data_IF_095034126295
#
_entry.id   IF_095034126295
#
_cell.length_a   1.000
_cell.length_b   1.000
_cell.length_c   1.000
_cell.angle_alpha   90.00
_cell.angle_beta   90.00
_cell.angle_gamma   90.00
#
_symmetry.space_group_name_H-M   'P 1'
#
loop_
_entity.id
_entity.type
_entity.pdbx_description
1 polymer ?
#
# COMPACT_ATOMS: atom_id res chain seq x y z
N UNK A 1 28.94 11.92 38.92
CA UNK A 1 28.02 12.00 37.46
C UNK A 1 26.46 11.62 38.32
N UNK A 2 26.04 12.40 38.42
CA UNK A 2 24.10 12.45 39.69
C UNK A 2 23.66 11.25 39.10
N UNK A 3 23.03 10.55 40.56
CA UNK A 3 22.49 9.51 40.30
C UNK A 3 20.90 9.75 39.36
N UNK A 4 20.62 10.74 39.81
CA UNK A 4 19.42 10.99 39.54
C UNK A 4 19.35 11.75 37.99
N UNK A 5 20.19 11.66 37.59
CA UNK A 5 20.28 12.24 35.92
C UNK A 5 20.14 11.10 35.13
N UNK A 6 20.90 9.94 35.99
CA UNK A 6 20.55 8.36 35.04
C UNK A 6 19.03 7.67 35.31
N UNK A 7 18.47 8.27 35.96
CA UNK A 7 16.79 8.11 36.45
C UNK A 7 16.08 8.47 35.65
N UNK A 8 16.24 9.67 35.66
CA UNK A 8 15.28 10.41 34.49
C UNK A 8 15.51 10.10 33.11
N UNK A 9 16.86 9.85 32.53
CA UNK A 9 17.00 9.19 31.47
C UNK A 9 16.81 7.80 31.02
N UNK A 10 16.56 7.12 32.01
CA UNK A 10 16.01 5.95 31.61
C UNK A 10 14.41 5.68 31.35
N UNK A 11 13.44 6.74 32.97
CA UNK A 11 12.35 6.74 32.68
C UNK A 11 11.67 7.67 31.03
N UNK A 12 13.00 8.57 30.90
CA UNK A 12 12.17 9.32 29.54
C UNK A 12 12.81 8.05 28.22
N UNK A 13 13.34 7.28 27.96
CA UNK A 13 13.64 6.38 27.20
C UNK A 13 12.66 4.83 27.59
N UNK A 14 12.06 4.83 28.91
CA UNK A 14 11.03 4.01 28.82
C UNK A 14 9.63 4.58 28.37
N UNK A 15 9.48 5.53 28.67
CA UNK A 15 8.20 6.31 28.20
C UNK A 15 8.55 6.52 26.54
N UNK A 16 9.19 6.97 25.95
CA UNK A 16 9.65 6.88 24.32
C UNK A 16 9.54 5.60 23.91
N UNK A 17 9.85 4.88 24.36
CA UNK A 17 9.52 3.23 24.27
C UNK A 17 8.54 2.93 24.30
N UNK A 18 7.58 3.44 25.35
CA UNK A 18 5.94 2.58 25.20
C UNK A 18 4.91 3.62 24.01
N UNK A 19 5.18 4.87 24.11
CA UNK A 19 4.78 5.86 23.39
C UNK A 19 4.98 5.25 21.92
N UNK A 20 6.15 4.79 21.25
CA UNK A 20 6.61 4.23 19.97
C UNK A 20 5.88 2.90 19.69
N UNK A 21 5.54 2.19 20.95
CA UNK A 21 5.20 0.76 21.18
C UNK A 21 3.45 0.64 20.68
N UNK A 22 2.81 1.92 21.59
CA UNK A 22 1.71 2.38 21.56
C UNK A 22 1.32 2.98 19.68
N UNK A 23 2.06 3.49 18.91
CA UNK A 23 1.95 3.95 18.01
C UNK A 23 2.22 2.50 16.79
N UNK A 24 3.03 1.66 17.34
CA UNK A 24 2.94 0.21 16.06
C UNK A 24 1.71 -0.73 15.82
N UNK A 25 0.84 0.38 16.05
CA UNK A 25 -0.33 -0.02 15.90
C UNK A 25 -1.50 1.11 15.57
N UNK A 26 -0.82 1.89 14.27
CA UNK A 26 -0.77 2.91 13.49
C UNK A 26 -2.17 3.13 12.63
N UNK A 27 -3.23 3.05 13.66
CA UNK A 27 -4.64 3.36 13.44
C UNK A 27 -4.72 4.77 12.77
N UNK A 28 -3.97 5.26 11.73
CA UNK A 28 -3.98 6.26 11.08
C UNK A 28 -5.28 6.03 10.19
N UNK A 29 -6.15 6.64 10.01
CA UNK A 29 -7.28 6.45 9.41
C UNK A 29 -8.27 5.53 8.52
N UNK A 30 -8.72 4.51 9.53
CA UNK A 30 -9.39 3.25 9.31
C UNK A 30 -8.71 1.75 8.46
N UNK A 31 -7.76 2.46 7.94
CA UNK A 31 -7.10 1.16 7.78
C UNK A 31 -6.15 0.49 8.71
N UNK A 32 -5.43 -0.99 8.66
CA UNK A 32 -4.67 -1.59 9.12
C UNK A 32 -3.26 -1.58 8.50
N UNK A 33 -2.19 -1.15 8.88
CA UNK A 33 -0.86 -1.48 8.86
C UNK A 33 0.16 -2.70 9.49
N UNK A 34 0.20 -3.98 8.93
CA UNK A 34 1.17 -4.93 9.47
C UNK A 34 2.20 -5.42 8.89
N UNK A 35 3.20 -5.31 9.56
CA UNK A 35 4.65 -6.01 9.26
C UNK A 35 5.18 -6.94 9.56
N UNK A 36 5.04 -7.86 8.38
CA UNK A 36 5.75 -9.63 8.61
C UNK A 36 6.88 -9.77 8.13
N UNK A 37 7.66 -9.00 7.45
CA UNK A 37 9.03 -8.83 6.60
C UNK A 37 9.66 -8.56 8.22
N UNK A 38 9.24 -8.03 9.37
CA UNK A 38 10.09 -8.00 10.27
C UNK A 38 11.06 -6.88 10.47
N UNK A 39 12.22 -6.46 11.20
CA UNK A 39 12.98 -4.87 11.59
C UNK A 39 14.01 -5.30 11.07
N UNK A 40 13.41 -5.49 9.35
CA UNK A 40 14.71 -5.36 8.35
C UNK A 40 14.67 -3.71 7.66
N UNK A 41 15.78 -2.74 7.36
CA UNK A 41 15.48 -1.73 6.84
C UNK A 41 14.62 -1.28 5.76
N UNK A 42 14.96 -2.41 4.88
CA UNK A 42 13.63 -2.82 3.75
C UNK A 42 12.43 -2.64 3.91
N UNK A 43 11.84 -3.22 5.16
CA UNK A 43 10.62 -3.73 5.88
C UNK A 43 10.38 -2.32 6.78
N UNK A 44 11.44 -1.63 6.92
CA UNK A 44 10.64 -0.60 7.92
C UNK A 44 10.72 0.81 6.71
N UNK A 45 11.38 0.79 5.42
CA UNK A 45 11.34 1.54 4.90
C UNK A 45 9.82 1.61 3.76
N UNK A 46 9.27 0.65 4.00
CA UNK A 46 8.77 -0.08 3.00
C UNK A 46 7.24 0.63 4.11
N UNK A 47 7.38 0.76 5.31
CA UNK A 47 6.36 1.00 6.18
C UNK A 47 6.04 2.32 6.53
N UNK A 48 7.35 3.06 6.46
CA UNK A 48 7.54 4.57 6.67
C UNK A 48 6.70 4.94 5.52
N UNK A 49 7.12 4.20 3.65
CA UNK A 49 6.60 5.08 2.71
C UNK A 49 4.87 4.71 2.46
N UNK A 50 4.42 3.30 3.29
CA UNK A 50 2.99 3.36 3.02
C UNK A 50 2.23 4.16 3.60
N UNK A 51 2.71 4.24 5.32
CA UNK A 51 1.76 5.10 6.26
C UNK A 51 2.55 6.87 5.61
N UNK A 52 3.56 6.73 4.90
CA UNK A 52 3.35 8.42 4.22
C UNK A 52 2.75 8.67 3.07
N UNK A 53 1.91 7.53 2.46
CA UNK A 53 1.41 7.98 1.36
C UNK A 53 -0.13 7.79 1.84
N UNK A 54 -0.52 7.23 3.15
CA UNK A 54 -1.50 7.10 3.23
C UNK A 54 -2.16 8.36 3.66
N UNK A 55 -1.41 8.58 4.32
CA UNK A 55 -2.14 10.68 4.57
C UNK A 55 -2.89 11.34 3.68
N UNK A 56 -2.44 10.98 2.05
CA UNK A 56 -2.94 11.51 0.66
C UNK A 56 -3.65 11.00 0.47
N UNK A 57 -4.55 10.11 1.04
CA UNK A 57 -5.30 9.26 0.54
C UNK A 57 -6.77 9.70 0.98
N UNK A 58 -7.66 9.68 0.50
CA UNK A 58 -8.90 10.04 1.36
C UNK A 58 -9.53 8.86 2.14
N UNK A 59 -9.83 9.32 3.31
CA UNK A 59 -10.40 8.15 4.45
C UNK A 59 -11.17 6.92 3.70
N UNK A 60 -12.26 7.15 2.48
CA UNK A 60 -13.42 6.84 2.30
C UNK A 60 -12.64 5.43 1.15
N UNK A 61 -11.55 5.51 1.00
CA UNK A 61 -11.15 4.70 -0.10
C UNK A 61 -9.83 3.67 0.84
N UNK A 62 -9.56 3.93 1.94
CA UNK A 62 -8.84 3.00 2.57
C UNK A 62 -9.58 2.28 3.73
N UNK A 63 -10.95 2.73 4.39
CA UNK A 63 -11.47 2.28 5.51
C UNK A 63 -11.74 0.81 5.22
N UNK A 64 -11.20 -0.04 6.51
CA UNK A 64 -11.69 -1.35 6.88
C UNK A 64 -10.42 -2.39 6.01
N UNK A 65 -9.58 -1.52 5.37
CA UNK A 65 -8.44 -1.82 4.55
C UNK A 65 -6.98 -2.51 5.11
N UNK A 66 -6.34 -3.76 5.08
CA UNK A 66 -5.38 -4.17 5.42
C UNK A 66 -4.57 -4.12 4.84
N UNK A 67 -3.35 -3.67 5.40
CA UNK A 67 -2.08 -3.72 4.13
C UNK A 67 -1.12 -4.99 4.95
N UNK A 68 -0.72 -5.07 4.60
CA UNK A 68 0.63 -6.54 4.74
C UNK A 68 2.20 -6.54 4.30
N UNK A 69 3.22 -6.25 4.83
CA UNK A 69 4.43 -5.91 4.37
C UNK A 69 5.18 -7.51 4.74
N UNK A 70 4.39 -8.12 3.37
CA UNK A 70 4.66 -9.63 3.64
C UNK A 70 5.08 -10.20 2.38
N UNK A 71 6.60 -10.04 2.35
CA UNK A 71 7.41 -10.60 1.05
C UNK A 71 7.27 -12.16 0.48
N UNK A 72 7.06 -13.20 1.67
CA UNK A 72 6.67 -13.85 1.53
C UNK A 72 5.48 -14.95 1.45
N UNK A 73 4.84 -13.92 1.34
CA UNK A 73 3.18 -14.82 1.43
C UNK A 73 2.89 -15.30 0.16
N UNK A 74 2.08 -16.68 0.31
CA UNK A 74 1.76 -16.91 -1.07
C UNK A 74 0.83 -16.55 -2.29
N UNK A 75 0.28 -15.25 -1.74
CA UNK A 75 -0.63 -14.90 -2.91
C UNK A 75 0.67 -14.00 -4.67
N UNK A 76 1.51 -13.85 -3.60
CA UNK A 76 2.92 -13.85 -5.11
C UNK A 76 3.04 -15.11 -5.92
N UNK A 77 2.65 -16.10 -5.32
CA UNK A 77 3.44 -17.29 -5.99
C UNK A 77 1.83 -17.34 -7.32
N UNK A 78 0.92 -16.94 -7.09
CA UNK A 78 -0.30 -16.72 -7.90
C UNK A 78 -0.02 -15.97 -9.13
N UNK A 79 0.83 -14.50 -9.10
CA UNK A 79 0.35 -13.73 -9.93
C UNK A 79 1.91 -14.29 -11.02
N UNK A 80 1.57 -14.78 -12.15
CA UNK A 80 2.46 -14.75 -13.74
C UNK A 80 3.10 -13.30 -14.31
N UNK A 81 4.14 -13.39 -14.15
CA UNK A 81 5.27 -14.22 -13.53
C UNK A 81 6.07 -13.69 -12.10
N UNK A 82 5.65 -13.55 -10.90
CA UNK A 82 6.31 -13.03 -9.49
C UNK A 82 6.94 -11.57 -9.33
N UNK A 83 6.46 -10.98 -10.17
CA UNK A 83 7.03 -9.80 -10.57
C UNK A 83 6.33 -8.36 -10.15
N UNK A 84 5.05 -8.57 -9.51
CA UNK A 84 4.58 -7.57 -8.74
C UNK A 84 4.95 -7.27 -7.56
N UNK A 85 5.12 -6.13 -6.86
CA UNK A 85 5.91 -5.64 -5.59
C UNK A 85 4.76 -5.34 -5.05
N UNK A 86 3.36 -5.56 -5.26
CA UNK A 86 2.22 -5.62 -4.41
C UNK A 86 0.94 -6.18 -5.36
N UNK A 87 -0.01 -6.62 -4.37
CA UNK A 87 -1.10 -6.74 -4.88
C UNK A 87 -2.04 -6.58 -3.87
N UNK A 88 -3.36 -6.10 -4.39
CA UNK A 88 -4.90 -6.24 -4.10
C UNK A 88 -5.74 -7.48 -3.97
N UNK A 89 -5.97 -8.18 -2.85
CA UNK A 89 -7.03 -9.29 -2.63
C UNK A 89 -8.26 -8.86 -2.49
N UNK A 90 -8.95 -9.27 -3.02
CA UNK A 90 -10.72 -8.39 -3.11
C UNK A 90 -11.24 -9.36 -2.12
N UNK A 91 -11.04 -10.59 -1.91
CA UNK A 91 -11.68 -11.45 -0.82
C UNK A 91 -11.45 -11.04 0.41
N UNK A 92 -10.43 -10.84 0.84
CA UNK A 92 -9.77 -10.16 2.24
C UNK A 92 -9.51 -8.56 2.40
N UNK A 93 -10.12 -7.98 1.16
CA UNK A 93 -10.04 -6.52 1.42
C UNK A 93 -8.90 -6.28 2.06
N UNK A 94 -7.49 -6.79 1.47
CA UNK A 94 -6.51 -6.92 1.67
C UNK A 94 -5.33 -6.61 0.45
N UNK A 95 -3.90 -5.25 1.20
CA UNK A 95 -2.71 -5.48 0.20
C UNK A 95 -2.08 -5.74 0.64
N UNK A 96 -1.20 -6.77 -0.11
CA UNK A 96 0.19 -7.26 0.16
C UNK A 96 1.47 -6.49 -0.45
N UNK A 97 2.25 -6.20 0.35
CA UNK A 97 3.24 -5.10 -0.33
C UNK A 97 4.67 -6.12 -0.05
N UNK A 98 5.52 -5.87 -1.07
CA UNK A 98 6.65 -7.06 -1.02
C UNK A 98 8.43 -5.58 -0.64
N UNK A 99 8.47 -5.88 0.64
CA UNK A 99 9.53 -5.10 1.01
C UNK A 99 10.98 -5.60 0.41
N UNK A 100 11.14 -6.90 0.05
CA UNK A 100 11.90 -7.48 -0.26
C UNK A 100 12.57 -7.20 -1.71
N UNK A 101 11.85 -6.53 -2.46
CA UNK A 101 11.46 -5.90 -3.66
C UNK A 101 11.74 -4.37 -3.73
N UNK A 102 12.45 -3.47 -4.65
CA UNK A 102 12.20 -2.03 -5.00
C UNK A 102 11.38 -1.64 -3.30
N UNK A 103 12.05 -1.85 -2.07
CA UNK A 103 11.34 -0.93 -1.14
C UNK A 103 10.71 0.32 -1.20
N UNK A 104 11.74 1.04 -1.94
CA UNK A 104 11.92 2.39 -1.99
C UNK A 104 10.37 3.12 -3.61
N UNK A 105 9.62 1.73 -3.67
CA UNK A 105 8.37 2.05 -4.30
C UNK A 105 7.22 1.41 -3.71
N UNK A 106 7.44 1.41 -2.52
CA UNK A 106 6.48 0.81 -1.44
C UNK A 106 5.14 1.73 -1.30
N UNK A 107 5.62 2.79 -1.00
CA UNK A 107 4.62 4.21 -1.62
C UNK A 107 3.89 4.00 -2.54
N UNK A 108 4.25 4.18 -3.84
CA UNK A 108 3.86 4.14 -4.94
C UNK A 108 2.87 3.13 -5.39
N UNK A 109 3.60 1.89 -4.55
CA UNK A 109 2.42 0.26 -4.77
C UNK A 109 1.40 0.33 -4.45
N UNK A 110 1.43 1.35 -3.11
CA UNK A 110 0.44 1.58 -2.13
C UNK A 110 -0.51 1.60 -2.15
N UNK A 111 -0.60 2.72 -3.27
CA UNK A 111 -1.42 3.94 -3.71
C UNK A 111 -2.33 3.10 -4.82
N UNK A 112 -1.46 2.86 -5.85
CA UNK A 112 -1.35 1.86 -7.42
C UNK A 112 -2.66 0.56 -7.13
N UNK A 113 -2.35 0.21 -5.54
CA UNK A 113 -3.34 -1.42 -5.12
C UNK A 113 -4.47 -0.74 -4.56
N UNK A 114 -4.56 0.59 -4.00
CA UNK A 114 -6.03 1.14 -3.54
C UNK A 114 -6.85 1.36 -4.26
N UNK A 115 -5.78 1.80 -5.68
CA UNK A 115 -6.85 2.40 -7.01
C UNK A 115 -7.33 0.81 -7.53
N UNK A 116 -6.81 -0.15 -7.38
CA UNK A 116 -7.71 -1.35 -7.82
C UNK A 116 -8.59 -1.43 -7.08
N UNK A 117 -8.16 -1.41 -5.78
CA UNK A 117 -9.46 -2.01 -4.41
C UNK A 117 -10.23 -0.78 -4.84
N UNK A 118 -10.42 0.38 -5.05
CA UNK A 118 -11.55 1.20 -5.40
C UNK A 118 -12.60 0.73 -6.60
N UNK A 119 -11.57 0.46 -7.99
CA UNK A 119 -12.06 0.37 -8.85
C UNK A 119 -13.23 -1.02 -8.91
N UNK A 120 -12.72 -2.18 -8.15
CA UNK A 120 -13.25 -2.91 -7.28
C UNK A 120 -14.69 -2.89 -6.81
N UNK A 121 -14.71 -2.14 -5.47
CA UNK A 121 -15.40 -2.00 -4.82
C UNK A 121 -16.35 -0.73 -5.52
N UNK A 122 -16.23 -0.01 -6.01
CA UNK A 122 -17.07 0.96 -6.86
C UNK A 122 -17.72 0.30 -8.19
N UNK A 123 -17.48 -0.80 -8.65
CA UNK A 123 -18.35 -1.84 -9.65
C UNK A 123 -18.09 -1.37 -10.81
N UNK A 124 -16.82 -0.51 -10.63
CA UNK A 124 -16.15 -0.20 -12.28
C UNK A 124 -16.12 -1.08 -13.76
N UNK A 125 -16.21 -2.09 -13.10
CA UNK A 125 -15.68 -3.30 -14.13
C UNK A 125 -17.15 -3.57 -14.85
N UNK A 126 -18.34 -3.36 -14.47
CA UNK A 126 -19.85 -2.97 -14.79
C UNK A 126 -19.73 -1.70 -15.82
N UNK A 127 -19.04 -0.55 -16.24
CA UNK A 127 -19.04 0.98 -16.60
C UNK A 127 -18.32 0.39 -17.85
N UNK A 128 -19.91 1.31 -18.42
CA UNK A 128 -19.09 1.40 -20.22
C UNK A 128 -18.55 2.41 -20.46
N UNK A 129 -17.77 3.30 -19.02
CA UNK A 129 -16.98 4.42 -19.79
C UNK A 129 -15.63 3.70 -20.03
N UNK A 130 -14.73 3.12 -19.28
CA UNK A 130 -13.58 2.41 -19.29
C UNK A 130 -13.25 1.67 -20.94
N UNK A 131 -14.37 0.49 -21.45
CA UNK A 131 -14.58 0.33 -23.15
C UNK A 131 -14.58 1.01 -23.53
N UNK A 132 -15.08 2.08 -23.70
CA UNK A 132 -14.94 3.69 -24.57
C UNK A 132 -13.21 4.60 -24.28
N UNK A 133 -12.82 4.39 -22.96
CA UNK A 133 -11.59 5.21 -23.02
C UNK A 133 -10.75 4.34 -23.79
N UNK A 134 -10.66 2.63 -23.65
CA UNK A 134 -9.62 1.75 -24.62
C UNK A 134 -9.91 1.90 -25.66
N UNK A 135 -10.96 2.76 -26.72
CA UNK A 135 -11.43 2.68 -27.93
C UNK A 135 -10.41 4.18 -28.50
N UNK A 136 -10.30 5.06 -27.88
CA UNK A 136 -9.09 6.07 -28.07
C UNK A 136 -9.04 6.96 -26.93
N UNK A 137 -7.73 6.63 -26.18
CA UNK A 137 -6.41 6.82 -25.50
C UNK A 137 -6.21 7.66 -26.04
N UNK A 138 -6.75 9.10 -25.06
CA UNK A 138 -5.59 10.15 -25.08
C UNK A 138 -4.20 10.20 -24.83
N UNK A 139 -3.46 11.01 -25.10
CA UNK A 139 -1.99 11.27 -25.22
C UNK A 139 -1.49 10.99 -23.66
N UNK A 140 -2.49 10.99 -23.08
CA UNK A 140 -1.71 10.43 -21.58
C UNK A 140 -1.62 9.39 -21.20
N UNK A 141 -2.40 8.24 -21.66
CA UNK A 141 -2.82 7.04 -21.81
C UNK A 141 -1.63 6.30 -22.79
N UNK A 142 -1.06 7.08 -23.67
CA UNK A 142 0.03 6.75 -24.69
C UNK A 142 1.13 5.40 -23.81
N UNK A 143 1.56 6.27 -22.70
CA UNK A 143 2.66 5.22 -22.07
C UNK A 143 2.14 3.95 -21.08
N UNK A 144 1.04 3.68 -21.22
CA UNK A 144 0.38 2.29 -20.19
C UNK A 144 0.17 1.14 -21.56
N UNK A 145 1.27 0.01 -21.57
CA UNK A 145 1.07 -0.91 -21.87
C UNK A 145 0.64 -1.81 -20.67
N UNK A 146 -0.90 -1.84 -20.89
CA UNK A 146 -1.29 -3.52 -20.15
C UNK A 146 -1.25 -4.52 -20.31
N UNK A 147 -1.18 -5.84 -19.71
CA UNK A 147 -1.89 -6.98 -20.42
C UNK A 147 -3.46 -7.13 -21.15
N UNK A 148 -4.04 -8.19 -20.81
CA UNK A 148 -5.40 -8.86 -21.33
C UNK A 148 -5.92 -7.89 -20.92
N UNK A 149 -7.22 -8.07 -21.88
CA UNK A 149 -8.35 -6.81 -21.82
C UNK A 149 -8.98 -6.55 -20.54
N UNK A 150 -9.47 -7.60 -19.25
CA UNK A 150 -10.07 -7.21 -17.88
C UNK A 150 -9.43 -6.78 -17.01
N UNK A 151 -8.23 -6.88 -17.23
CA UNK A 151 -6.34 -6.95 -16.43
C UNK A 151 -6.37 -4.81 -16.74
N UNK A 152 -6.22 -5.12 -18.15
CA UNK A 152 -6.08 -3.51 -18.19
C UNK A 152 -6.69 -2.61 -18.13
N UNK A 153 -8.10 -2.76 -17.68
CA UNK A 153 -8.78 -1.26 -17.68
C UNK A 153 -8.71 -1.29 -16.04
N UNK A 154 -8.65 -2.03 -15.31
CA UNK A 154 -8.59 -2.20 -13.69
C UNK A 154 -6.98 -1.23 -13.42
N UNK A 155 -5.67 -2.35 -14.39
CA UNK A 155 -4.63 -1.64 -14.20
C UNK A 155 -4.06 0.14 -14.59
N UNK A 156 -5.31 0.81 -15.64
CA UNK A 156 -5.32 1.90 -16.78
C UNK A 156 -5.95 2.75 -15.23
N UNK A 157 -7.06 2.31 -14.77
CA UNK A 157 -7.55 3.28 -13.47
C UNK A 157 -6.51 3.50 -12.44
N UNK A 158 -5.98 2.20 -11.76
CA UNK A 158 -5.01 1.77 -10.51
C UNK A 158 -4.04 3.12 -10.80
N UNK A 159 -3.47 3.05 -11.99
CA UNK A 159 -2.43 3.67 -12.07
C UNK A 159 -2.58 5.66 -12.85
N UNK A 160 -3.82 5.64 -13.08
CA UNK A 160 -4.32 7.06 -13.01
C UNK A 160 -4.15 7.88 -11.83
N UNK A 161 -5.17 6.72 -11.25
CA UNK A 161 -5.22 7.14 -9.83
C UNK A 161 -3.64 7.27 -8.82
N UNK A 162 -3.05 6.56 -9.16
CA UNK A 162 -1.67 6.90 -8.42
C UNK A 162 -1.09 7.72 -8.87
N UNK A 163 -0.96 8.37 -10.41
CA UNK A 163 -0.91 9.49 -10.77
C UNK A 163 -0.75 10.91 -10.59
N UNK A 164 -2.50 10.57 -9.20
CA UNK A 164 -3.32 11.75 -9.60
C UNK A 164 -2.73 12.11 -7.71
N UNK A 165 -2.80 11.09 -6.67
CA UNK A 165 -2.33 11.22 -5.31
C UNK A 165 -0.76 11.28 -5.78
#
# INVERSE_FOLDING_TARGET
>A
MNSRFRSRLIVSIILLAIVCSAFSVSQVAGFRLENRDGNSTAAALAEALVLQQSIKVRDEFIEDLTVYIDSKNGVFEQDPPGHSLGLYVPEENAIYIRSDRHPERAGDVFIEQVGHGVYHTMGFEESTVFPALAAKPGPYLAGVTPPGSEEREVMLFARAFMLYH
#
